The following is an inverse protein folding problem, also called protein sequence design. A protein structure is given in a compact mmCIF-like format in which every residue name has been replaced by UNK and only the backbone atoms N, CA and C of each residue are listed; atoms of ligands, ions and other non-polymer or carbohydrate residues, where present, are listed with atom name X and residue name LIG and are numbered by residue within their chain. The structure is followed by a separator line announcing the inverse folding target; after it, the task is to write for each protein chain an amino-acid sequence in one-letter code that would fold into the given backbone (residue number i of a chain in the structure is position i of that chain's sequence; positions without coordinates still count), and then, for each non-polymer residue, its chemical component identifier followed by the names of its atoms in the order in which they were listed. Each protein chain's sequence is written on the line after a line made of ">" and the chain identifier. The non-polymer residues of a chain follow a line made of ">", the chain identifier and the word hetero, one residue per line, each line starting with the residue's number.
data_IF_793817386592
#
_entry.id   IF_793817386592
#
_cell.length_a   1.000
_cell.length_b   1.000
_cell.length_c   1.000
_cell.angle_alpha   90.00
_cell.angle_beta   90.00
_cell.angle_gamma   90.00
#
_symmetry.space_group_name_H-M   'P 1'
#
loop_
_entity.id
_entity.type
_entity.pdbx_description
1 polymer ?
#
# COMPACT_ATOMS: atom_id res chain seq x y z
N UNK A 1 20.63 -0.06 -15.40
CA UNK A 1 19.73 -0.34 -14.76
C UNK A 1 19.30 -0.34 -13.57
N UNK A 2 18.21 0.63 -13.51
CA UNK A 2 17.51 0.87 -12.44
C UNK A 2 16.96 0.52 -10.84
N UNK A 3 17.83 0.20 -9.99
CA UNK A 3 17.44 -0.37 -9.24
C UNK A 3 16.44 -0.05 -8.38
N UNK A 4 14.82 -1.17 -8.85
CA UNK A 4 13.63 -1.06 -7.82
C UNK A 4 14.05 -0.79 -6.63
N UNK A 5 13.56 0.53 -6.01
CA UNK A 5 14.01 0.64 -4.55
C UNK A 5 12.94 0.10 -4.09
N UNK A 6 12.80 -1.29 -3.79
CA UNK A 6 11.74 -2.13 -2.68
C UNK A 6 11.85 -2.02 -1.38
N UNK A 7 12.86 -0.85 -1.00
CA UNK A 7 12.87 -0.10 0.62
C UNK A 7 11.66 -0.27 0.63
N UNK A 8 11.00 -0.94 2.27
CA UNK A 8 9.51 -0.35 2.96
C UNK A 8 10.11 0.77 3.88
N UNK A 9 11.01 1.49 3.75
CA UNK A 9 11.24 2.72 4.70
C UNK A 9 11.30 4.09 4.06
N UNK A 10 10.27 4.94 4.47
CA UNK A 10 10.02 6.28 4.09
C UNK A 10 10.75 7.34 4.77
N UNK A 11 11.82 6.83 5.46
CA UNK A 11 12.54 8.11 6.02
C UNK A 11 14.15 7.76 4.49
N UNK A 12 13.92 6.39 4.56
CA UNK A 12 15.18 6.39 3.05
C UNK A 12 14.31 6.54 1.97
N UNK A 13 13.29 6.60 1.52
CA UNK A 13 13.21 7.27 0.28
C UNK A 13 13.03 8.83 0.25
N UNK A 14 12.83 9.24 1.93
CA UNK A 14 12.67 11.17 2.16
C UNK A 14 14.36 11.29 2.34
N UNK A 15 14.87 10.28 2.13
CA UNK A 15 16.63 10.83 2.53
C UNK A 15 17.16 10.49 0.78
N UNK A 16 16.63 10.22 0.09
CA UNK A 16 16.71 10.23 -1.61
C UNK A 16 16.84 11.41 -2.17
N UNK A 17 15.26 11.82 -1.78
CA UNK A 17 15.07 13.01 -2.53
C UNK A 17 16.30 14.52 -2.20
N UNK A 18 17.24 14.57 -1.05
CA UNK A 18 17.93 15.49 -1.24
C UNK A 18 19.32 15.29 -2.11
N UNK A 19 19.38 14.09 -2.65
CA UNK A 19 20.71 13.44 -3.54
C UNK A 19 20.41 13.79 -4.91
N UNK A 20 18.37 13.86 -4.83
CA UNK A 20 18.12 14.00 -6.15
C UNK A 20 17.59 14.79 -6.86
N UNK A 21 18.41 15.28 -8.63
CA UNK A 21 18.09 16.47 -9.07
C UNK A 21 16.97 16.78 -9.21
N UNK A 22 15.92 18.16 -9.11
CA UNK A 22 14.58 18.55 -8.83
C UNK A 22 14.29 18.74 -10.02
N UNK A 23 13.34 17.71 -10.09
CA UNK A 23 11.93 17.50 -11.55
C UNK A 23 12.51 16.05 -11.98
N UNK A 24 13.74 15.65 -11.51
CA UNK A 24 13.59 14.34 -12.02
C UNK A 24 13.27 13.26 -11.76
N UNK A 25 12.69 12.16 -12.77
CA UNK A 25 11.95 11.02 -12.69
C UNK A 25 12.07 10.30 -11.75
N UNK A 26 13.34 9.93 -11.11
CA UNK A 26 13.58 9.29 -10.18
C UNK A 26 13.20 10.01 -8.61
N UNK A 27 14.13 11.49 -8.55
CA UNK A 27 13.00 12.34 -7.51
C UNK A 27 11.16 11.79 -7.16
N UNK A 28 10.56 12.05 -8.28
CA UNK A 28 8.99 11.91 -8.40
C UNK A 28 8.82 10.93 -8.06
N UNK A 29 9.56 9.69 -8.69
CA UNK A 29 9.25 8.31 -7.98
C UNK A 29 9.68 8.00 -6.82
N UNK A 30 10.59 8.55 -5.92
CA UNK A 30 10.77 8.31 -4.51
C UNK A 30 9.84 9.13 -3.74
N UNK A 31 9.06 10.55 -4.04
CA UNK A 31 8.23 11.04 -3.38
C UNK A 31 6.62 10.12 -3.40
N UNK A 32 6.60 9.74 -4.59
CA UNK A 32 5.43 8.73 -5.04
C UNK A 32 5.56 7.06 -3.89
N UNK A 33 6.64 6.98 -3.87
CA UNK A 33 7.35 5.66 -3.35
C UNK A 33 6.83 6.31 -1.89
N UNK A 34 7.43 7.33 -1.18
CA UNK A 34 7.24 7.64 0.11
C UNK A 34 5.88 8.05 0.73
N UNK A 35 4.79 8.31 -0.02
CA UNK A 35 3.39 8.53 0.04
C UNK A 35 3.05 7.04 -0.08
N UNK A 36 2.95 6.17 -0.95
CA UNK A 36 2.71 4.78 -0.65
C UNK A 36 2.85 3.93 0.26
N UNK A 37 4.14 4.37 0.75
CA UNK A 37 4.57 3.73 2.22
C UNK A 37 3.81 4.07 3.36
N UNK A 38 3.33 5.60 3.68
CA UNK A 38 2.75 6.13 4.43
C UNK A 38 1.37 5.76 3.85
N UNK A 39 0.54 5.45 3.01
CA UNK A 39 -0.81 4.52 2.99
C UNK A 39 -0.68 3.32 3.41
N UNK A 40 0.24 2.39 3.40
CA UNK A 40 0.37 1.25 3.20
C UNK A 40 0.05 0.86 4.89
N UNK A 41 1.29 2.14 5.57
CA UNK A 41 1.01 1.50 7.08
C UNK A 41 0.44 1.86 7.65
N UNK A 42 -0.52 3.01 7.55
CA UNK A 42 -1.77 3.62 8.02
C UNK A 42 -2.60 2.38 7.62
N UNK A 43 -3.21 1.57 6.26
CA UNK A 43 -4.12 0.39 6.08
C UNK A 43 -3.46 -0.97 7.13
N UNK A 44 -1.94 -0.89 7.12
CA UNK A 44 -1.83 -1.96 8.39
C UNK A 44 -1.63 -1.82 9.95
N UNK A 45 -1.97 -0.60 10.16
CA UNK A 45 -2.60 0.15 11.10
C UNK A 45 -4.60 0.09 11.52
N UNK A 46 -5.00 0.11 10.78
CA UNK A 46 -6.36 -0.15 10.63
C UNK A 46 -6.85 1.13 10.19
N UNK A 47 -6.32 2.61 10.19
CA UNK A 47 -6.27 3.88 9.96
C UNK A 47 -5.90 3.94 8.64
N UNK A 48 -6.89 3.53 7.62
CA UNK A 48 -6.36 4.29 6.10
C UNK A 48 -8.03 5.17 5.94
N UNK A 49 -8.58 5.72 6.49
CA UNK A 49 -10.09 6.43 6.07
C UNK A 49 -9.76 8.35 5.95
N UNK A 50 -8.64 8.57 6.40
CA UNK A 50 -8.13 9.08 5.80
C UNK A 50 -7.34 9.94 4.37
N UNK A 51 -6.94 8.80 3.56
CA UNK A 51 -6.41 8.53 2.68
C UNK A 51 -7.22 8.65 1.09
N UNK A 52 -6.85 8.41 0.11
CA UNK A 52 -6.81 8.31 -1.71
C UNK A 52 -7.85 6.49 -1.32
N UNK A 53 -8.94 6.20 -1.82
CA UNK A 53 -9.24 5.05 -2.23
C UNK A 53 -8.05 4.05 -2.37
N UNK A 54 -7.98 2.92 -1.87
CA UNK A 54 -7.03 1.98 -2.16
C UNK A 54 -7.11 1.42 -3.26
N UNK A 55 -7.77 1.65 -4.62
CA UNK A 55 -8.10 1.29 -5.58
C UNK A 55 -7.12 1.79 -6.95
N UNK A 56 -6.81 3.49 -6.15
CA UNK A 56 -6.21 4.20 -7.12
C UNK A 56 -4.86 4.33 -6.55
N UNK A 57 -4.40 3.68 -5.55
CA UNK A 57 -2.67 3.46 -5.10
C UNK A 57 -2.45 2.96 -6.30
N UNK A 58 -0.75 3.56 -6.00
CA UNK A 58 -0.21 2.44 -6.69
C UNK A 58 0.10 1.01 -7.13
N UNK A 59 0.62 0.30 -8.08
CA UNK A 59 0.25 -1.07 -8.40
C UNK A 59 1.91 -1.68 -6.74
N UNK A 60 2.43 -1.13 -6.38
CA UNK A 60 3.73 -1.64 -5.60
C UNK A 60 2.54 -1.54 -4.08
N UNK A 61 1.88 -0.20 -4.03
CA UNK A 61 0.90 -0.14 -2.24
C UNK A 61 -0.09 -1.16 -2.86
N UNK A 62 -1.11 -1.07 -3.36
CA UNK A 62 -2.39 -2.35 -3.80
C UNK A 62 -1.24 -3.95 -3.07
N UNK A 63 -0.19 -3.93 -4.16
CA UNK A 63 0.58 -5.23 -3.83
C UNK A 63 1.21 -5.85 -2.44
N UNK A 64 1.05 -4.53 -1.76
CA UNK A 64 1.61 -4.77 0.05
C UNK A 64 0.35 -4.67 0.38
N UNK A 65 -0.32 -3.89 0.53
CA UNK A 65 -1.81 -3.52 1.33
C UNK A 65 -2.38 -4.96 1.40
N UNK A 66 -2.75 -5.80 0.02
CA UNK A 66 -3.37 -7.01 0.36
C UNK A 66 -2.51 -8.04 0.74
N UNK A 67 -1.85 -7.57 1.91
CA UNK A 67 -0.98 -8.66 2.62
C UNK A 67 -0.80 -8.01 3.79
N UNK A 68 -1.02 -7.06 3.96
CA UNK A 68 -0.52 -6.37 5.47
C UNK A 68 -1.50 -6.00 5.78
N UNK A 69 -2.87 -5.57 5.01
CA UNK A 69 -3.67 -4.28 5.35
C UNK A 69 -4.58 -5.07 6.78
N UNK A 70 -5.21 -3.87 7.52
CA UNK A 70 -6.04 -5.22 8.71
C UNK A 70 -7.43 -4.37 8.70
N UNK A 71 -7.53 -2.97 7.90
CA UNK A 71 -8.64 -2.44 7.64
C UNK A 71 -9.38 -3.20 6.60
N UNK A 72 -10.83 -3.62 7.04
CA UNK A 72 -11.73 -4.28 6.02
C UNK A 72 -11.86 -3.42 4.75
N UNK A 73 -12.12 -1.82 4.96
CA UNK A 73 -12.53 -1.36 4.18
C UNK A 73 -11.44 -1.34 2.65
N UNK A 74 -9.99 -1.05 2.95
CA UNK A 74 -9.10 -1.19 1.99
C UNK A 74 -9.28 -2.46 1.43
N UNK A 75 -8.86 -3.55 2.17
CA UNK A 75 -9.25 -4.64 1.91
C UNK A 75 -10.41 -5.40 0.60
N UNK A 76 -11.88 -4.85 0.95
CA UNK A 76 -13.06 -4.80 -0.10
C UNK A 76 -12.46 -4.07 -1.47
N UNK A 77 -12.08 -2.88 -1.04
CA UNK A 77 -12.39 -2.11 -2.56
C UNK A 77 -10.85 -2.56 -3.27
N UNK A 78 -9.85 -3.10 -2.75
CA UNK A 78 -8.68 -3.85 -3.16
C UNK A 78 -9.02 -5.43 -4.08
N UNK A 79 -10.40 -6.02 -3.40
CA UNK A 79 -10.89 -7.08 -3.61
C UNK A 79 -11.40 -6.65 -5.14
N UNK A 80 -12.21 -6.12 -5.56
CA UNK A 80 -13.23 -5.79 -5.87
C UNK A 80 -12.30 -4.79 -7.42
N UNK A 81 -11.63 -4.41 -6.85
CA UNK A 81 -11.00 -3.11 -7.75
C UNK A 81 -9.61 -3.29 -8.24
N UNK A 82 -8.83 -3.57 -7.23
CA UNK A 82 -6.99 -3.96 -7.44
C UNK A 82 -6.67 -4.50 -8.75
N UNK A 83 -5.59 -3.40 -8.81
CA UNK A 83 -4.98 -3.61 -10.26
C UNK A 83 -4.73 -4.77 -11.21
N UNK A 84 -4.56 -5.85 -10.22
CA UNK A 84 -4.47 -7.24 -10.77
C UNK A 84 -5.13 -8.47 -10.00
N UNK A 85 -5.60 -9.64 -11.12
CA UNK A 85 -6.32 -10.31 -10.28
C UNK A 85 -5.69 -10.80 -9.14
N UNK A 86 -4.26 -10.88 -9.17
CA UNK A 86 -3.55 -11.29 -7.94
C UNK A 86 -4.32 -10.59 -6.25
N UNK A 87 -3.99 -9.18 -7.11
CA UNK A 87 -4.15 -8.64 -5.82
C UNK A 87 -5.27 -8.54 -5.54
N UNK A 88 -6.11 -8.57 -6.21
CA UNK A 88 -8.04 -9.09 -5.76
C UNK A 88 -8.25 -10.52 -5.27
N UNK A 89 -7.47 -11.20 -5.74
CA UNK A 89 -8.07 -12.81 -5.02
C UNK A 89 -7.36 -12.37 -3.50
N UNK A 90 -5.48 -12.24 -3.16
CA UNK A 90 -5.32 -11.96 -2.10
C UNK A 90 -6.15 -11.12 -0.89
N UNK A 91 -6.43 -9.95 -1.72
CA UNK A 91 -7.54 -8.97 -0.62
C UNK A 91 -8.63 -9.49 -0.16
N UNK A 92 -9.19 -9.88 -0.94
CA UNK A 92 -10.48 -10.78 -0.50
C UNK A 92 -10.01 -12.38 0.32
N UNK A 93 -9.29 -12.51 0.46
CA UNK A 93 -8.96 -14.10 0.96
C UNK A 93 -8.53 -13.35 2.93
N UNK A 94 -7.59 -12.30 2.39
CA UNK A 94 -7.46 -11.94 4.23
C UNK A 94 -8.55 -11.17 4.27
N UNK A 95 -9.40 -10.09 3.29
CA UNK A 95 -10.69 -9.73 4.20
C UNK A 95 -11.49 -10.85 4.80
N UNK A 96 -11.80 -11.83 4.37
CA UNK A 96 -12.36 -13.23 4.88
C UNK A 96 -11.59 -13.87 6.10
N UNK A 97 -10.27 -13.98 5.95
CA UNK A 97 -9.85 -13.92 7.35
C UNK A 97 -9.93 -13.31 8.59
N UNK A 98 -9.83 -11.52 8.00
CA UNK A 98 -10.35 -10.53 9.32
C UNK A 98 -11.78 -11.45 9.56
N UNK A 99 -12.22 -11.53 8.77
CA UNK A 99 -13.81 -11.22 9.45
C UNK A 99 -13.84 -12.38 10.43
N UNK A 100 -13.50 -13.70 10.01
CA UNK A 100 -13.31 -15.38 10.88
C UNK A 100 -12.64 -14.54 11.75
N UNK A 101 -11.66 -14.24 11.93
CA UNK A 101 -11.11 -13.85 13.38
C UNK A 101 -11.85 -12.90 14.13
N UNK A 102 -12.53 -11.61 13.64
CA UNK A 102 -13.06 -10.56 14.73
C UNK A 102 -14.59 -11.46 15.12
N UNK A 103 -15.27 -12.18 14.23
CA UNK A 103 -16.50 -13.04 14.90
C UNK A 103 -16.11 -14.06 16.21
N UNK A 104 -14.52 -14.66 15.94
CA UNK A 104 -14.23 -15.69 16.94
C UNK A 104 -13.26 -15.45 17.95
N UNK A 105 -13.85 -13.59 18.32
CA UNK A 105 -13.89 -12.60 19.28
C UNK A 105 -14.76 -12.26 20.26
N UNK A 106 -15.82 -12.93 19.55
CA UNK A 106 -16.98 -12.47 20.23
C UNK A 106 -17.71 -13.84 21.09
#
# INVERSE_FOLDING_TARGET
>A
MFAVIEGEDPALSRLALDVLEPGSREQLMAEQRARDVVLVRAAAAGDASSGEPADTWSPWAQRRACRTATDLQVLDLLGSNGFSRDVRAKATERARGRRKEAAAQL
#
